data_IF_092024264596
#
_entry.id   IF_092024264596
#
_cell.length_a   1.000
_cell.length_b   1.000
_cell.length_c   1.000
_cell.angle_alpha   90.00
_cell.angle_beta   90.00
_cell.angle_gamma   90.00
#
_symmetry.space_group_name_H-M   'P 1'
#
loop_
_entity.id
_entity.type
_entity.pdbx_description
1 polymer ?
#
# COMPACT_ATOMS: atom_id res chain seq x y z
N UNK A 1 69.94 -34.47 37.98
CA UNK A 1 69.10 -34.11 38.45
C UNK A 1 68.95 -32.76 38.16
N UNK A 2 67.65 -32.52 37.34
CA UNK A 2 67.63 -30.67 37.57
C UNK A 2 65.94 -30.58 37.94
N UNK A 3 66.15 -30.55 39.68
CA UNK A 3 64.88 -30.07 40.64
C UNK A 3 64.20 -29.44 40.95
N UNK A 4 64.66 -27.93 40.06
CA UNK A 4 63.71 -27.25 41.15
C UNK A 4 63.26 -26.21 39.26
N UNK A 5 63.90 -26.39 38.35
CA UNK A 5 63.71 -25.76 37.10
C UNK A 5 63.74 -26.71 35.85
N UNK A 6 62.87 -27.44 35.48
CA UNK A 6 62.77 -28.13 33.71
C UNK A 6 62.62 -27.56 33.25
N UNK A 7 63.00 -26.27 32.66
CA UNK A 7 62.64 -25.41 31.28
C UNK A 7 62.46 -26.12 30.38
N UNK A 8 63.01 -27.39 29.92
CA UNK A 8 62.19 -28.03 29.14
C UNK A 8 60.84 -28.60 28.87
N UNK A 9 60.40 -28.97 30.15
CA UNK A 9 58.91 -29.19 30.77
C UNK A 9 57.81 -28.28 30.52
N UNK A 10 58.41 -26.65 31.28
CA UNK A 10 57.64 -25.69 30.92
C UNK A 10 57.30 -25.17 29.84
N UNK A 11 58.22 -25.34 28.36
CA UNK A 11 58.24 -24.90 27.38
C UNK A 11 57.47 -25.81 26.74
N UNK A 12 57.58 -27.20 26.80
CA UNK A 12 56.16 -28.53 26.39
C UNK A 12 55.08 -28.07 26.49
N UNK A 13 54.91 -27.57 27.58
CA UNK A 13 53.56 -26.88 28.17
C UNK A 13 53.70 -25.79 27.82
N UNK A 14 53.95 -24.73 27.85
CA UNK A 14 53.82 -23.25 26.86
C UNK A 14 52.89 -23.61 25.60
N UNK A 15 53.96 -24.51 24.80
CA UNK A 15 53.27 -25.16 23.65
C UNK A 15 52.37 -25.97 23.52
N UNK A 16 51.83 -26.94 24.52
CA UNK A 16 50.54 -27.04 24.44
C UNK A 16 49.53 -26.68 24.46
N UNK A 17 49.40 -25.36 25.10
CA UNK A 17 49.04 -24.35 25.75
C UNK A 17 48.59 -23.66 24.21
N UNK A 18 49.57 -22.86 23.32
CA UNK A 18 49.66 -22.55 22.13
C UNK A 18 48.52 -23.32 21.36
N UNK A 19 49.05 -24.42 21.20
CA UNK A 19 48.54 -25.25 19.88
C UNK A 19 47.04 -25.93 20.02
N UNK A 20 46.53 -26.01 21.67
CA UNK A 20 45.28 -25.58 22.41
C UNK A 20 44.38 -24.64 22.13
N UNK A 21 44.80 -23.37 22.06
CA UNK A 21 44.05 -22.35 22.23
C UNK A 21 43.80 -22.45 20.41
N UNK A 22 45.10 -22.58 19.35
CA UNK A 22 44.53 -22.51 17.90
C UNK A 22 43.82 -23.39 17.62
N UNK A 23 43.57 -24.61 18.07
CA UNK A 23 42.85 -25.90 17.97
C UNK A 23 41.17 -25.66 18.49
N UNK A 24 41.18 -24.79 19.36
CA UNK A 24 40.04 -24.23 19.67
C UNK A 24 39.62 -23.46 18.85
N UNK A 25 40.31 -22.53 18.61
CA UNK A 25 40.00 -21.00 17.62
C UNK A 25 39.39 -21.57 16.58
N UNK A 26 40.08 -22.58 15.92
CA UNK A 26 39.62 -23.63 14.16
C UNK A 26 38.74 -24.32 14.74
N UNK A 27 38.15 -24.95 15.56
CA UNK A 27 37.18 -25.95 16.14
C UNK A 27 35.61 -24.46 16.09
N UNK A 28 35.87 -23.88 16.43
CA UNK A 28 34.80 -22.52 16.54
C UNK A 28 34.63 -21.89 15.42
N UNK A 29 35.59 -21.50 14.29
CA UNK A 29 35.49 -21.12 13.18
C UNK A 29 35.11 -22.33 12.47
N UNK A 30 35.12 -23.45 12.29
CA UNK A 30 34.64 -24.89 12.06
C UNK A 30 33.27 -24.75 12.05
N UNK A 31 32.49 -25.14 13.47
CA UNK A 31 31.93 -25.37 14.17
C UNK A 31 30.53 -24.04 13.36
N UNK A 32 31.20 -22.90 13.97
CA UNK A 32 30.16 -21.83 13.47
C UNK A 32 30.04 -21.56 11.54
N UNK A 33 30.92 -21.75 11.30
CA UNK A 33 30.69 -21.75 9.51
C UNK A 33 31.43 -20.13 8.90
N UNK A 34 31.82 -19.55 10.01
CA UNK A 34 31.87 -18.06 9.78
C UNK A 34 33.67 -17.82 9.81
N UNK A 35 34.40 -17.13 9.41
CA UNK A 35 35.68 -16.79 9.26
C UNK A 35 36.34 -16.11 10.51
N UNK A 36 35.08 -14.72 10.78
CA UNK A 36 35.12 -13.92 11.61
C UNK A 36 34.13 -14.69 12.96
N UNK A 37 34.01 -14.72 13.80
CA UNK A 37 33.38 -14.48 15.22
C UNK A 37 33.38 -13.97 16.73
N UNK A 38 34.84 -13.55 16.25
CA UNK A 38 34.60 -12.45 17.52
C UNK A 38 35.44 -10.96 16.86
N UNK A 39 35.47 -10.41 17.49
CA UNK A 39 35.80 -8.63 17.33
C UNK A 39 37.79 -8.52 17.45
N UNK A 40 38.37 -9.45 18.13
CA UNK A 40 39.36 -9.65 18.16
C UNK A 40 40.38 -10.76 16.99
N UNK A 41 39.43 -11.38 16.13
CA UNK A 41 40.14 -11.57 15.31
C UNK A 41 40.03 -11.37 13.55
N UNK A 42 38.97 -9.93 13.52
CA UNK A 42 38.80 -8.43 12.87
C UNK A 42 37.71 -7.83 13.29
N UNK A 43 37.92 -6.79 13.64
CA UNK A 43 37.27 -5.71 14.31
C UNK A 43 36.52 -4.69 13.36
N UNK A 44 37.58 -5.03 12.34
CA UNK A 44 36.72 -3.59 11.00
C UNK A 44 35.74 -4.76 9.76
N UNK A 45 36.52 -5.95 9.77
CA UNK A 45 35.23 -6.78 8.59
C UNK A 45 34.22 -6.95 9.66
N UNK A 46 34.43 -7.38 10.82
CA UNK A 46 32.92 -7.85 11.69
C UNK A 46 32.46 -6.43 11.73
N UNK A 47 32.50 -5.14 11.40
CA UNK A 47 31.62 -4.15 11.56
C UNK A 47 31.31 -4.05 10.21
N UNK A 48 32.01 -4.20 9.37
CA UNK A 48 31.18 -3.78 7.73
C UNK A 48 30.38 -5.43 7.61
N UNK A 49 30.58 -6.40 7.93
CA UNK A 49 29.69 -7.30 8.18
C UNK A 49 28.05 -7.43 8.77
N UNK A 50 28.34 -7.37 10.16
CA UNK A 50 27.00 -6.53 10.92
C UNK A 50 25.95 -5.66 9.86
N UNK A 51 27.09 -4.45 9.32
CA UNK A 51 26.32 -3.19 8.60
C UNK A 51 25.30 -4.33 7.49
N UNK A 52 26.13 -4.85 6.97
CA UNK A 52 25.43 -5.46 5.56
C UNK A 52 24.58 -6.09 6.11
N UNK A 53 24.49 -7.37 7.31
CA UNK A 53 23.44 -8.01 7.65
C UNK A 53 22.24 -7.25 7.98
N UNK A 54 22.51 -6.17 8.55
CA UNK A 54 21.16 -4.96 9.51
C UNK A 54 20.65 -4.60 7.83
N UNK A 55 21.29 -4.09 6.55
CA UNK A 55 20.75 -3.69 5.62
C UNK A 55 20.33 -5.11 5.05
N UNK A 56 20.84 -6.30 4.89
CA UNK A 56 19.71 -7.26 4.05
C UNK A 56 18.76 -7.69 4.85
N UNK A 57 18.50 -7.30 6.43
CA UNK A 57 17.01 -7.45 6.96
C UNK A 57 16.41 -6.56 6.96
N UNK A 58 16.90 -5.41 7.03
CA UNK A 58 16.36 -4.11 6.35
C UNK A 58 15.66 -3.98 5.03
N UNK A 59 16.28 -4.04 3.95
CA UNK A 59 15.91 -4.98 2.89
C UNK A 59 14.76 -6.04 2.72
N UNK A 60 14.98 -6.86 2.81
CA UNK A 60 13.94 -8.03 3.54
C UNK A 60 12.86 -7.56 4.04
N UNK A 61 12.77 -6.58 4.91
CA UNK A 61 11.52 -5.92 5.33
C UNK A 61 10.84 -4.94 4.78
N UNK A 62 11.78 -4.33 4.18
CA UNK A 62 11.31 -3.52 2.86
C UNK A 62 10.67 -4.08 1.65
N UNK A 63 10.96 -5.39 1.18
CA UNK A 63 10.35 -6.11 0.10
C UNK A 63 8.70 -6.50 0.50
N UNK A 64 8.87 -7.09 2.23
CA UNK A 64 7.70 -7.54 2.93
C UNK A 64 6.68 -6.23 2.66
N UNK A 65 7.04 -4.77 3.66
CA UNK A 65 6.37 -3.51 3.27
C UNK A 65 5.74 -3.79 1.77
N UNK A 66 7.08 -3.59 1.16
CA UNK A 66 6.05 -3.17 -0.60
C UNK A 66 5.02 -4.37 -1.14
N UNK A 67 5.12 -5.32 -0.60
CA UNK A 67 4.72 -6.10 -0.71
C UNK A 67 2.89 -5.97 -0.09
N UNK A 68 2.98 -5.87 0.94
CA UNK A 68 1.60 -5.33 1.50
C UNK A 68 1.04 -4.08 1.08
N UNK A 69 2.44 -2.92 0.39
CA UNK A 69 1.54 -1.78 -0.02
C UNK A 69 0.77 -1.87 -1.21
N UNK A 70 1.29 -2.98 -2.25
CA UNK A 70 0.86 -3.84 -3.34
C UNK A 70 -0.07 -4.12 -2.94
N UNK A 71 -0.86 -4.95 -1.81
CA UNK A 71 -2.22 -5.52 -1.73
C UNK A 71 -2.87 -4.43 -1.31
N UNK A 72 -2.45 -3.54 -0.34
CA UNK A 72 -3.07 -2.71 -0.37
C UNK A 72 -4.22 -1.54 -1.53
N UNK A 73 -3.01 -1.28 -2.56
CA UNK A 73 -3.52 -0.64 -4.16
C UNK A 73 -4.09 -1.54 -4.38
N UNK A 74 -4.03 -2.79 -4.62
CA UNK A 74 -5.37 -3.75 -4.62
C UNK A 74 -6.33 -3.84 -4.79
N UNK A 75 -6.56 -3.89 -3.39
CA UNK A 75 -7.44 -3.61 -2.76
C UNK A 75 -8.66 -2.56 -2.73
N UNK A 76 -7.76 -1.12 -2.94
CA UNK A 76 -8.51 0.03 -3.40
C UNK A 76 -9.09 -0.08 -5.02
N UNK A 77 -8.02 -0.25 -5.81
CA UNK A 77 -8.41 -0.68 -7.11
C UNK A 77 -9.79 -1.50 -7.56
N UNK A 78 -9.75 -2.61 -6.90
CA UNK A 78 -10.39 -3.56 -6.74
C UNK A 78 -12.11 -2.77 -6.20
N UNK A 79 -12.25 -2.02 -5.42
CA UNK A 79 -12.81 -0.88 -5.20
C UNK A 79 -14.03 -0.24 -5.87
N UNK A 80 -12.55 0.31 -6.42
CA UNK A 80 -12.66 1.32 -7.33
C UNK A 80 -13.73 0.90 -8.52
N UNK A 81 -12.87 0.18 -9.30
CA UNK A 81 -13.22 -0.55 -10.03
C UNK A 81 -15.28 -1.42 -10.04
N UNK A 82 -15.75 -1.37 -8.86
CA UNK A 82 -16.99 -1.83 -8.52
C UNK A 82 -18.07 -0.26 -8.65
N UNK A 83 -16.70 0.69 -7.92
CA UNK A 83 -17.63 2.14 -7.97
C UNK A 83 -17.85 2.79 -9.53
N UNK A 84 -16.61 2.02 -10.05
CA UNK A 84 -17.07 2.61 -12.01
C UNK A 84 -18.12 2.06 -12.44
N UNK A 85 -18.15 0.84 -11.96
CA UNK A 85 -19.19 0.32 -12.59
C UNK A 85 -20.89 0.53 -12.34
N UNK A 86 -21.07 1.05 -11.09
CA UNK A 86 -22.01 1.70 -10.77
C UNK A 86 -22.25 2.86 -11.32
N UNK A 87 -21.22 3.62 -11.44
CA UNK A 87 -21.21 4.70 -12.45
C UNK A 87 -22.22 4.72 -13.50
N UNK A 88 -21.29 3.96 -14.16
CA UNK A 88 -21.46 3.21 -15.60
C UNK A 88 -23.28 3.11 -15.89
N UNK A 89 -23.83 1.81 -14.46
CA UNK A 89 -24.95 1.72 -14.68
C UNK A 89 -25.77 3.18 -14.78
N UNK A 90 -25.69 3.80 -14.08
CA UNK A 90 -26.48 4.90 -13.48
C UNK A 90 -26.41 5.65 -14.69
N UNK A 91 -25.27 5.80 -15.37
CA UNK A 91 -25.18 6.72 -16.47
C UNK A 91 -26.46 6.18 -17.68
N UNK A 92 -26.36 4.24 -17.64
CA UNK A 92 -27.12 4.13 -18.52
C UNK A 92 -28.72 4.02 -18.59
N UNK A 93 -28.97 3.98 -17.16
CA UNK A 93 -29.83 4.59 -16.89
C UNK A 93 -30.57 5.94 -16.70
N UNK A 94 -30.13 6.89 -16.26
CA UNK A 94 -30.18 8.22 -16.85
C UNK A 94 -30.35 8.50 -18.58
N UNK A 95 -29.89 8.05 -19.18
CA UNK A 95 -29.79 7.60 -20.79
C UNK A 95 -30.94 6.68 -20.93
N UNK A 96 -31.70 5.90 -20.28
CA UNK A 96 -32.75 5.10 -20.56
C UNK A 96 -34.33 6.38 -20.06
N UNK A 97 -34.23 6.77 -18.71
CA UNK A 97 -35.33 7.88 -17.99
C UNK A 97 -35.53 9.21 -19.36
N UNK A 98 -34.06 9.51 -20.03
CA UNK A 98 -34.15 10.50 -20.50
C UNK A 98 -35.18 10.51 -22.25
N UNK A 99 -35.63 9.12 -22.48
CA UNK A 99 -36.43 8.58 -23.96
C UNK A 99 -37.59 9.28 -23.32
N UNK A 100 -38.03 10.17 -22.83
CA UNK A 100 -39.56 10.61 -22.95
C UNK A 100 -40.53 10.36 -23.76
N UNK A 101 -40.27 10.00 -24.99
CA UNK A 101 -40.96 9.58 -25.55
C UNK A 101 -41.79 8.19 -26.06
N UNK A 102 -41.23 7.04 -25.20
CA UNK A 102 -41.66 5.58 -24.59
C UNK A 102 -41.81 5.63 -23.57
N UNK A 103 -41.56 6.16 -22.32
CA UNK A 103 -41.80 6.07 -20.87
C UNK A 103 -42.82 7.24 -21.12
N UNK A 104 -44.04 6.72 -20.65
CA UNK A 104 -44.99 7.24 -19.95
C UNK A 104 -44.89 8.25 -18.76
N UNK A 105 -44.89 9.27 -18.90
CA UNK A 105 -44.89 10.26 -18.21
C UNK A 105 -46.28 10.37 -17.21
N UNK A 106 -46.92 10.04 -17.48
CA UNK A 106 -48.68 10.29 -16.74
C UNK A 106 -47.96 8.64 -15.93
N UNK A 107 -47.49 7.63 -16.14
CA UNK A 107 -47.60 6.66 -15.41
C UNK A 107 -46.14 6.82 -14.95
N UNK A 108 -46.37 7.19 -13.42
CA UNK A 108 -45.01 7.24 -12.02
C UNK A 108 -44.29 6.43 -11.91
N UNK A 109 -45.13 5.18 -12.63
CA UNK A 109 -44.57 3.61 -12.29
C UNK A 109 -42.89 3.59 -12.77
N UNK A 110 -42.82 3.82 -14.08
CA UNK A 110 -41.93 3.69 -14.61
C UNK A 110 -40.55 4.44 -14.59
N UNK A 111 -40.90 5.84 -14.12
CA UNK A 111 -39.56 6.90 -13.51
C UNK A 111 -39.47 6.58 -12.22
N UNK A 112 -40.28 6.11 -11.14
CA UNK A 112 -40.12 4.97 -10.03
C UNK A 112 -38.93 4.44 -9.84
N UNK A 113 -39.40 3.35 -10.48
CA UNK A 113 -38.56 2.46 -10.78
C UNK A 113 -37.26 2.85 -11.13
N UNK A 114 -37.30 3.17 -12.20
CA UNK A 114 -35.60 3.85 -12.34
C UNK A 114 -34.76 4.57 -11.36
N UNK A 115 -35.93 5.39 -10.82
CA UNK A 115 -35.00 6.20 -9.34
C UNK A 115 -35.21 5.05 -8.34
N UNK A 116 -35.96 4.48 -8.21
CA UNK A 116 -35.58 3.58 -6.73
C UNK A 116 -34.06 2.47 -7.53
N UNK A 117 -33.95 2.21 -8.37
CA UNK A 117 -32.61 1.59 -9.17
C UNK A 117 -31.62 2.63 -8.59
N UNK A 118 -31.88 3.77 -9.01
CA UNK A 118 -30.53 4.45 -8.82
C UNK A 118 -30.37 5.32 -7.75
N UNK A 119 -30.87 5.28 -6.28
CA UNK A 119 -31.05 5.65 -4.88
C UNK A 119 -30.38 4.39 -4.83
N UNK A 120 -30.73 3.09 -4.57
CA UNK A 120 -29.94 1.63 -4.56
C UNK A 120 -28.45 1.97 -5.36
N UNK A 121 -28.50 2.19 -6.21
CA UNK A 121 -26.77 2.15 -6.86
C UNK A 121 -26.17 3.39 -5.98
N UNK A 122 -26.64 4.23 -5.29
CA UNK A 122 -25.86 5.28 -4.72
C UNK A 122 -25.75 4.97 -3.70
N UNK A 123 -26.96 4.28 -2.98
CA UNK A 123 -26.32 3.71 -1.55
C UNK A 123 -25.23 2.61 -1.60
N UNK A 124 -25.07 2.03 -2.40
CA UNK A 124 -24.21 1.33 -2.86
C UNK A 124 -22.95 1.64 -2.94
N UNK A 125 -22.78 2.48 -3.60
CA UNK A 125 -21.70 3.15 -4.48
C UNK A 125 -20.99 3.94 -2.52
N UNK A 126 -22.16 4.55 -2.06
CA UNK A 126 -21.45 5.26 -0.75
C UNK A 126 -20.81 4.07 0.61
N UNK A 127 -21.71 3.20 0.31
CA UNK A 127 -21.16 1.65 1.17
C UNK A 127 -20.08 1.26 1.11
N UNK A 128 -19.42 0.86 -0.46
CA UNK A 128 -18.17 0.97 -1.19
C UNK A 128 -17.13 1.89 -0.28
N UNK A 129 -17.54 2.70 -0.86
CA UNK A 129 -16.62 3.95 -0.13
C UNK A 129 -16.47 4.01 1.10
N UNK A 130 -17.17 3.99 2.36
CA UNK A 130 -17.45 3.86 3.18
C UNK A 130 -16.57 2.54 4.04
N UNK A 131 -16.75 1.53 3.67
CA UNK A 131 -16.70 0.10 4.15
C UNK A 131 -15.26 -0.44 3.64
N UNK A 132 -14.65 0.15 2.56
CA UNK A 132 -13.56 -0.67 2.15
C UNK A 132 -12.82 -0.32 3.00
N UNK A 133 -11.98 -1.34 3.63
CA UNK A 133 -10.38 -1.13 4.79
C UNK A 133 -9.61 -2.12 4.53
N UNK A 134 -8.47 -1.63 4.85
CA UNK A 134 -7.32 -2.76 4.63
C UNK A 134 -7.08 -2.44 6.35
N UNK A 135 -6.57 -3.12 6.66
CA UNK A 135 -5.70 -3.03 8.24
C UNK A 135 -6.49 -2.09 9.13
N UNK A 136 -8.05 -2.15 9.33
CA UNK A 136 -9.19 -1.39 9.71
C UNK A 136 -8.67 -0.06 9.37
N UNK A 137 -7.63 0.80 8.48
CA UNK A 137 -7.86 1.76 7.50
C UNK A 137 -8.62 1.82 6.64
N UNK A 138 -9.60 2.85 6.63
CA UNK A 138 -10.35 3.39 5.59
C UNK A 138 -9.16 3.80 4.33
N UNK A 139 -10.07 3.33 2.96
CA UNK A 139 -9.19 3.47 1.65
C UNK A 139 -9.38 4.83 1.19
N UNK A 140 -10.77 5.01 1.29
CA UNK A 140 -11.98 5.66 -0.16
C UNK A 140 -12.59 6.65 0.76
N UNK A 141 -12.28 7.17 2.00
CA UNK A 141 -12.61 8.04 2.58
C UNK A 141 -12.41 9.12 2.68
N UNK A 142 -11.27 9.62 1.44
CA UNK A 142 -10.62 10.49 1.65
C UNK A 142 -9.83 10.67 2.78
N UNK A 143 -9.32 10.21 3.63
CA UNK A 143 -8.43 9.72 4.93
C UNK A 143 -7.00 9.04 4.39
N UNK A 144 -7.38 8.74 3.15
CA UNK A 144 -6.27 8.03 3.03
C UNK A 144 -4.95 9.12 2.14
N UNK A 145 -4.38 9.74 3.06
CA UNK A 145 -3.56 10.93 2.31
C UNK A 145 -2.13 11.09 2.68
N UNK A 146 -1.24 11.05 2.04
CA UNK A 146 0.44 10.72 2.06
C UNK A 146 0.95 9.93 3.26
N UNK A 147 0.50 9.11 3.13
CA UNK A 147 0.45 7.73 3.88
C UNK A 147 2.11 7.35 3.15
N UNK A 148 3.11 7.15 4.56
CA UNK A 148 4.65 7.03 4.24
C UNK A 148 4.78 5.37 4.18
N UNK A 149 5.02 4.28 3.21
CA UNK A 149 5.76 3.45 2.87
C UNK A 149 6.72 3.29 2.84
N UNK A 150 7.51 2.39 3.78
CA UNK A 150 9.18 2.30 3.89
C UNK A 150 9.29 0.79 2.75
N UNK A 151 10.08 1.48 1.85
CA UNK A 151 10.94 0.38 0.53
C UNK A 151 12.32 0.12 0.55
N UNK A 152 12.51 0.78 1.36
CA UNK A 152 14.01 0.52 1.81
C UNK A 152 14.83 0.36 3.24
N UNK A 153 16.10 0.03 3.54
CA UNK A 153 16.82 -0.28 4.90
C UNK A 153 17.23 0.98 5.55
N UNK A 154 17.04 2.02 4.62
CA UNK A 154 17.77 3.51 4.80
C UNK A 154 15.91 4.52 5.30
N UNK A 155 16.66 5.48 6.05
CA UNK A 155 15.95 6.69 6.34
C UNK A 155 15.82 7.44 4.88
N UNK A 156 14.08 7.76 4.79
CA UNK A 156 13.78 8.27 4.03
C UNK A 156 13.54 7.60 2.38
N UNK A 157 13.93 6.22 1.96
CA UNK A 157 13.54 5.39 1.52
C UNK A 157 12.08 4.62 1.40
N UNK A 158 11.35 5.33 1.28
CA UNK A 158 9.92 5.73 1.08
C UNK A 158 9.09 6.05 0.33
N UNK A 159 8.03 5.17 -0.35
CA UNK A 159 6.59 5.75 -1.26
C UNK A 159 6.00 6.47 -0.20
N UNK A 160 5.18 7.76 -0.71
CA UNK A 160 4.19 8.22 0.04
C UNK A 160 2.71 8.14 -1.19
N UNK A 161 2.04 7.63 -0.52
CA UNK A 161 0.14 6.84 -0.90
C UNK A 161 -0.24 7.47 -0.89
N UNK A 162 -1.26 8.02 -1.69
CA UNK A 162 -2.41 8.80 -1.79
C UNK A 162 -3.37 8.34 -2.03
N UNK A 163 -5.05 7.70 -1.66
CA UNK A 163 -5.67 7.70 -2.48
C UNK A 163 -6.56 8.13 -2.65
N UNK A 164 -7.01 9.00 -3.88
CA UNK A 164 -8.03 10.07 -3.82
C UNK A 164 -9.10 10.02 -4.06
N UNK A 165 -10.53 10.33 -3.45
CA UNK A 165 -11.73 10.05 -4.02
C UNK A 165 -12.46 10.72 -4.79
N UNK A 166 -13.09 10.74 -6.17
CA UNK A 166 -13.75 11.47 -6.60
C UNK A 166 -15.18 11.53 -5.99
N UNK A 167 -14.94 12.44 -5.13
CA UNK A 167 -16.39 12.40 -4.62
C UNK A 167 -17.75 12.41 -5.39
N UNK A 168 -18.72 11.50 -4.73
CA UNK A 168 -19.54 11.88 -5.81
C UNK A 168 -20.64 13.00 -5.68
N UNK A 169 -20.45 13.53 -6.78
CA UNK A 169 -21.16 15.43 -7.00
C UNK A 169 -22.36 15.46 -7.83
N UNK A 170 -23.18 14.50 -7.50
CA UNK A 170 -24.34 14.48 -8.27
C UNK A 170 -25.19 15.73 -7.26
N UNK A 171 -24.79 16.57 -6.95
CA UNK A 171 -25.27 17.77 -6.35
C UNK A 171 -26.34 18.21 -6.88
N UNK A 172 -26.62 17.78 -8.36
CA UNK A 172 -27.44 18.80 -9.06
C UNK A 172 -28.64 17.61 -9.11
N UNK A 173 -28.90 16.18 -8.76
CA UNK A 173 -29.80 15.11 -8.38
C UNK A 173 -30.42 15.23 -7.25
N UNK A 174 -29.83 15.89 -6.06
CA UNK A 174 -30.18 15.55 -4.95
C UNK A 174 -31.23 16.75 -3.72
N UNK A 175 -30.83 18.00 -4.86
CA UNK A 175 -31.84 19.22 -5.10
C UNK A 175 -33.20 19.70 -5.37
N UNK A 176 -33.73 18.84 -6.36
CA UNK A 176 -34.77 18.52 -6.84
C UNK A 176 -35.42 17.15 -6.21
N UNK A 177 -35.23 16.20 -5.71
CA UNK A 177 -35.60 14.99 -5.24
C UNK A 177 -36.10 14.23 -6.35
N UNK A 178 -36.44 14.46 -7.40
CA UNK A 178 -37.19 13.42 -8.26
C UNK A 178 -36.23 13.69 -9.55
N UNK A 179 -36.50 12.63 -10.65
CA UNK A 179 -35.65 12.14 -11.89
C UNK A 179 -36.70 13.00 -12.88
N UNK A 180 -38.11 13.24 -12.51
CA UNK A 180 -39.21 13.74 -13.39
C UNK A 180 -39.31 15.20 -13.44
N UNK A 181 -38.40 16.30 -12.27
CA UNK A 181 -38.40 17.39 -12.61
C UNK A 181 -36.87 17.98 -13.07
N UNK A 182 -35.51 16.96 -13.02
CA UNK A 182 -34.27 17.11 -13.80
C UNK A 182 -34.98 16.95 -15.24
N UNK A 183 -35.31 16.87 -15.92
CA UNK A 183 -35.41 16.66 -17.44
C UNK A 183 -36.76 17.44 -17.88
N UNK A 184 -37.06 18.00 -16.82
CA UNK A 184 -37.68 19.51 -17.05
C UNK A 184 -37.05 20.58 -17.34
N UNK A 185 -36.14 21.06 -17.03
CA UNK A 185 -34.77 21.65 -16.21
C UNK A 185 -33.90 22.32 -17.82
N UNK A 186 -33.65 23.18 -18.33
CA UNK A 186 -32.59 23.54 -19.37
C UNK A 186 -31.08 22.98 -18.92
N UNK A 187 -30.87 22.72 -17.26
CA UNK A 187 -29.58 22.73 -16.77
C UNK A 187 -29.59 20.86 -17.00
N UNK A 188 -30.64 19.75 -17.85
CA UNK A 188 -30.58 18.89 -17.60
C UNK A 188 -29.57 18.13 -18.78
N UNK A 189 -29.89 19.05 -19.96
CA UNK A 189 -28.74 19.16 -21.23
C UNK A 189 -27.41 18.96 -20.89
N UNK A 190 -26.98 19.62 -19.55
CA UNK A 190 -25.71 19.69 -19.53
C UNK A 190 -25.02 18.28 -19.05
N UNK A 191 -25.73 17.30 -18.55
CA UNK A 191 -25.42 16.62 -17.81
C UNK A 191 -25.10 15.60 -19.06
N UNK A 192 -25.85 15.29 -19.99
CA UNK A 192 -25.77 14.51 -21.10
C UNK A 192 -24.39 14.44 -22.19
N UNK A 193 -24.35 16.25 -21.97
CA UNK A 193 -23.28 16.65 -22.75
C UNK A 193 -21.68 16.26 -22.29
N UNK A 194 -21.82 15.08 -21.69
CA UNK A 194 -20.05 14.41 -20.82
C UNK A 194 -19.15 14.78 -20.33
N UNK A 195 -19.26 16.00 -19.65
CA UNK A 195 -18.31 16.63 -18.82
C UNK A 195 -18.53 16.05 -17.42
N UNK A 196 -18.26 14.54 -17.48
CA UNK A 196 -17.84 14.06 -16.75
C UNK A 196 -16.55 14.91 -16.17
N UNK A 197 -16.60 15.90 -15.35
CA UNK A 197 -14.98 16.29 -15.00
C UNK A 197 -14.04 15.18 -14.33
N UNK A 198 -13.80 13.78 -15.08
CA UNK A 198 -12.45 13.06 -14.71
C UNK A 198 -11.42 13.75 -13.89
N UNK A 199 -12.25 14.58 -12.88
CA UNK A 199 -10.24 15.51 -12.01
C UNK A 199 -10.44 14.22 -10.65
N UNK A 200 -10.38 13.31 -11.25
CA UNK A 200 -9.90 12.41 -9.78
C UNK A 200 -9.44 10.43 -10.40
N UNK A 201 -8.51 10.87 -11.30
CA UNK A 201 -7.06 10.12 -11.64
C UNK A 201 -6.60 9.72 -10.23
N UNK A 202 -6.32 9.02 -9.63
CA UNK A 202 -5.74 8.74 -8.64
C UNK A 202 -4.11 8.91 -8.78
N UNK A 203 -3.90 9.75 -8.73
CA UNK A 203 -2.93 10.34 -8.77
C UNK A 203 -1.48 9.53 -7.94
N UNK A 204 -0.65 8.37 -8.23
CA UNK A 204 -0.01 7.82 -7.31
C UNK A 204 1.13 9.38 -8.09
N UNK A 205 1.26 10.41 -6.88
CA UNK A 205 2.24 11.21 -6.67
C UNK A 205 3.79 10.77 -6.05
N UNK A 206 4.47 10.30 -6.95
CA UNK A 206 6.04 10.62 -6.76
C UNK A 206 6.68 11.63 -6.38
N UNK A 207 6.98 11.66 -5.28
CA UNK A 207 6.93 12.81 -4.40
C UNK A 207 8.97 13.47 -5.05
N UNK A 208 9.18 14.39 -6.32
CA UNK A 208 10.42 13.97 -6.80
C UNK A 208 11.32 14.32 -5.54
N UNK A 209 12.33 13.41 -5.61
CA UNK A 209 13.65 13.23 -4.76
C UNK A 209 14.70 14.51 -5.58
N UNK A 210 14.75 15.58 -5.21
CA UNK A 210 15.39 16.82 -5.16
C UNK A 210 16.21 16.28 -4.00
N UNK A 211 17.69 16.28 -4.80
CA UNK A 211 18.79 16.09 -4.11
C UNK A 211 18.93 17.30 -2.38
N UNK A 212 19.15 17.49 -1.85
CA UNK A 212 19.53 18.29 -0.65
C UNK A 212 21.05 17.19 0.39
#
# INVERSE_FOLDING_TARGET
>A
MIVQHNITSMNANRQLGIVGNNLAKSTEKLSSGYRINRAADDAAGLAISEKMRAQVRGLNRASDNAQDGISLIQTAEGAMDQQHAILQRTRELLVQASNTGVLDAESENDFQKIQDEIDTLKEEYTRIGTDTEFNKKKLLDGSYQGQHLQVGANKDQGISVSIDLVKWNLKTFSENGNLKDYFKSEESQTVLDGTFETSGIAKIGTKDVTNG
#
